data_IF_322040878618
#
_entry.id   IF_322040878618
#
_cell.length_a   1.000
_cell.length_b   1.000
_cell.length_c   1.000
_cell.angle_alpha   90.00
_cell.angle_beta   90.00
_cell.angle_gamma   90.00
#
_symmetry.space_group_name_H-M   'P 1'
#
loop_
_entity.id
_entity.type
_entity.pdbx_description
1 polymer ?
#
# COMPACT_ATOMS: atom_id res chain seq x y z
N UNK A 1 55.24 -17.55 20.78
CA UNK A 1 54.12 -17.45 19.68
C UNK A 1 52.76 -17.79 19.91
N UNK A 2 52.25 -18.04 21.17
CA UNK A 2 51.19 -18.85 21.57
C UNK A 2 49.82 -17.37 22.50
N UNK A 3 51.00 -16.37 22.93
CA UNK A 3 50.08 -15.97 23.80
C UNK A 3 49.10 -14.34 22.43
N UNK A 4 49.89 -14.21 21.67
CA UNK A 4 49.07 -13.03 20.72
C UNK A 4 48.09 -13.63 19.79
N UNK A 5 47.94 -15.10 19.74
CA UNK A 5 46.52 -15.54 19.15
C UNK A 5 45.71 -15.54 20.36
N UNK A 6 45.78 -16.16 21.37
CA UNK A 6 44.93 -15.34 22.63
C UNK A 6 44.33 -14.31 22.30
N UNK A 7 45.17 -13.61 22.63
CA UNK A 7 44.73 -12.15 22.93
C UNK A 7 43.41 -11.34 21.21
N UNK A 8 43.89 -12.05 20.42
CA UNK A 8 43.29 -11.95 18.90
C UNK A 8 41.10 -12.30 19.27
N UNK A 9 42.10 -13.77 19.86
CA UNK A 9 40.16 -14.33 19.95
C UNK A 9 39.27 -13.28 21.14
N UNK A 10 39.98 -13.21 21.68
CA UNK A 10 39.72 -12.30 23.40
C UNK A 10 38.78 -10.85 22.79
N UNK A 11 39.21 -10.00 21.91
CA UNK A 11 39.49 -9.00 20.92
C UNK A 11 37.92 -9.45 20.48
N UNK A 12 37.79 -10.35 19.82
CA UNK A 12 36.55 -11.13 19.02
C UNK A 12 35.05 -11.29 19.46
N UNK A 13 35.24 -11.36 21.01
CA UNK A 13 34.33 -11.61 22.01
C UNK A 13 33.72 -10.81 22.23
N UNK A 14 34.11 -9.71 22.47
CA UNK A 14 33.42 -8.23 23.32
C UNK A 14 33.10 -7.25 21.73
N UNK A 15 32.50 -7.72 21.10
CA UNK A 15 31.32 -6.59 20.16
C UNK A 15 30.42 -6.68 20.97
N UNK A 16 29.87 -5.77 21.83
CA UNK A 16 28.68 -5.46 21.90
C UNK A 16 27.07 -5.97 21.31
N UNK A 17 26.08 -6.93 21.60
CA UNK A 17 25.01 -6.88 20.80
C UNK A 17 23.92 -5.64 20.72
N UNK A 18 24.59 -4.82 19.72
CA UNK A 18 23.52 -4.40 18.94
C UNK A 18 23.03 -5.35 17.97
N UNK A 19 21.91 -5.57 17.76
CA UNK A 19 21.18 -6.43 16.54
C UNK A 19 21.66 -5.40 15.44
N UNK A 20 22.62 -5.28 15.03
CA UNK A 20 22.53 -5.29 13.17
C UNK A 20 21.93 -5.34 12.78
N UNK A 21 20.47 -4.88 12.29
CA UNK A 21 19.17 -4.72 11.77
C UNK A 21 19.61 -5.33 10.53
N UNK A 22 20.19 -6.20 9.57
CA UNK A 22 20.64 -6.31 8.02
C UNK A 22 19.62 -5.29 7.37
N UNK A 23 19.68 -4.57 6.63
CA UNK A 23 18.35 -3.66 6.10
C UNK A 23 17.70 -4.94 5.28
N UNK A 24 16.14 -4.90 5.33
CA UNK A 24 15.25 -5.52 4.08
C UNK A 24 15.81 -4.89 2.87
N UNK A 25 16.25 -5.73 2.42
CA UNK A 25 16.70 -5.45 0.44
C UNK A 25 15.28 -5.86 -0.34
N UNK A 26 13.81 -6.38 0.33
CA UNK A 26 12.96 -6.72 -0.30
C UNK A 26 12.59 -5.21 -0.78
N UNK A 27 12.46 -6.19 -2.48
CA UNK A 27 11.76 -5.14 -3.44
C UNK A 27 10.06 -4.29 -2.50
N UNK A 28 9.91 -2.95 -2.46
CA UNK A 28 8.79 -2.79 -2.03
C UNK A 28 8.05 -1.63 -3.25
N UNK A 29 6.96 -1.80 -3.53
CA UNK A 29 5.92 -0.44 -4.00
C UNK A 29 4.82 0.11 -2.92
N UNK A 30 5.20 1.45 -2.30
CA UNK A 30 4.15 1.96 -1.58
C UNK A 30 2.92 3.03 -2.32
N UNK A 31 1.64 2.72 -2.22
CA UNK A 31 1.13 3.21 -3.04
C UNK A 31 -0.13 4.35 -2.36
N UNK A 32 0.54 5.53 -2.84
CA UNK A 32 -1.20 6.29 -2.04
C UNK A 32 -2.45 6.12 -1.84
N UNK A 33 -3.36 6.48 -1.06
CA UNK A 33 -4.69 6.27 -1.04
C UNK A 33 -5.25 6.79 -2.42
N UNK A 34 -4.78 8.33 -2.84
CA UNK A 34 -5.22 8.83 -4.23
C UNK A 34 -5.27 7.80 -4.94
N UNK A 35 -3.78 7.64 -5.48
CA UNK A 35 -3.44 6.64 -6.78
C UNK A 35 -4.30 5.13 -6.74
N UNK A 36 -4.52 4.21 -5.43
CA UNK A 36 -5.50 3.55 -5.84
C UNK A 36 -6.75 3.77 -5.79
N UNK A 37 -7.20 4.70 -5.23
CA UNK A 37 -9.12 4.58 -6.06
C UNK A 37 -8.87 5.40 -6.92
N UNK A 38 -8.06 6.40 -7.69
CA UNK A 38 -8.00 6.58 -8.80
C UNK A 38 -7.25 5.27 -9.82
N UNK A 39 -6.72 4.44 -9.98
CA UNK A 39 -6.78 3.16 -10.35
C UNK A 39 -8.10 2.23 -10.66
N UNK A 40 -8.57 2.45 -9.01
CA UNK A 40 -9.97 1.18 -8.95
C UNK A 40 -11.26 2.05 -9.97
N UNK A 41 -10.92 3.25 -9.43
CA UNK A 41 -12.14 3.94 -10.25
C UNK A 41 -11.77 3.95 -11.91
N UNK A 42 -10.80 4.05 -12.04
CA UNK A 42 -10.51 4.20 -13.81
C UNK A 42 -11.12 2.78 -14.46
N UNK A 43 -10.21 1.58 -13.57
CA UNK A 43 -10.62 0.16 -14.09
C UNK A 43 -11.90 -0.35 -14.08
N UNK A 44 -13.05 0.42 -13.02
CA UNK A 44 -14.03 0.10 -12.82
C UNK A 44 -14.89 0.75 -14.01
N UNK A 45 -14.53 2.20 -14.36
CA UNK A 45 -15.38 2.80 -15.72
C UNK A 45 -15.06 2.00 -17.26
N UNK A 46 -13.88 1.59 -17.04
CA UNK A 46 -13.49 0.95 -18.08
C UNK A 46 -14.06 -0.90 -18.44
N UNK A 47 -14.74 -0.99 -17.56
CA UNK A 47 -15.58 -2.23 -17.40
C UNK A 47 -16.42 -2.87 -18.71
N UNK A 48 -16.13 -4.04 -19.52
CA UNK A 48 -15.54 -4.70 -19.96
C UNK A 48 -14.08 -5.05 -20.22
N UNK A 49 -13.87 -3.74 -20.60
CA UNK A 49 -12.76 -3.84 -21.08
C UNK A 49 -11.30 -2.99 -20.43
N UNK A 50 -10.02 -3.54 -20.50
CA UNK A 50 -8.49 -3.38 -20.24
C UNK A 50 -8.67 -1.74 -20.38
N UNK A 51 -8.22 -1.08 -19.31
CA UNK A 51 -7.42 0.63 -18.78
C UNK A 51 -6.37 0.15 -18.63
N UNK A 52 -5.43 1.49 -18.80
CA UNK A 52 -4.09 1.77 -18.76
C UNK A 52 -3.70 3.09 -18.51
N UNK A 53 -2.70 3.51 -17.57
CA UNK A 53 -2.55 5.06 -16.73
C UNK A 53 -0.79 5.02 -16.57
N UNK A 54 -0.45 5.66 -16.16
CA UNK A 54 1.26 6.12 -15.41
C UNK A 54 0.78 6.17 -14.32
N UNK A 55 1.96 5.73 -13.67
CA UNK A 55 1.96 6.06 -12.37
C UNK A 55 2.79 6.99 -12.15
N UNK A 56 3.21 8.09 -11.44
CA UNK A 56 3.87 9.26 -10.67
C UNK A 56 4.27 8.81 -9.60
N UNK A 57 5.82 9.19 -9.43
CA UNK A 57 6.05 9.22 -8.13
C UNK A 57 7.66 9.71 -7.64
N UNK A 58 8.02 8.98 -7.11
CA UNK A 58 9.82 9.04 -7.16
C UNK A 58 10.54 7.68 -6.70
N UNK A 59 11.05 7.21 -7.21
CA UNK A 59 12.73 5.75 -7.01
C UNK A 59 13.24 6.28 -5.24
N UNK A 60 12.95 5.82 -4.79
CA UNK A 60 13.31 6.49 -3.38
C UNK A 60 14.64 5.98 -2.88
N UNK A 61 14.95 4.70 -3.19
CA UNK A 61 15.81 3.78 -3.63
C UNK A 61 16.40 2.32 -4.48
N UNK A 62 17.46 1.75 -4.47
CA UNK A 62 16.92 0.56 -5.73
C UNK A 62 15.72 -0.28 -5.39
N UNK A 63 15.18 -0.66 -4.00
CA UNK A 63 14.44 -1.49 -3.56
C UNK A 63 12.85 -0.77 -3.63
N UNK A 64 13.12 0.66 -3.59
CA UNK A 64 11.51 1.07 -3.20
C UNK A 64 11.33 2.21 -3.95
N UNK A 65 9.55 1.97 -4.41
CA UNK A 65 9.09 2.93 -5.19
C UNK A 65 8.02 3.52 -4.70
N UNK A 66 7.82 5.26 -4.33
CA UNK A 66 6.54 5.49 -4.15
C UNK A 66 5.52 5.61 -5.13
N UNK A 67 4.70 5.46 -5.53
CA UNK A 67 3.81 5.91 -6.28
C UNK A 67 2.77 7.36 -5.52
N UNK A 68 2.66 8.19 -5.82
CA UNK A 68 1.74 9.21 -5.49
C UNK A 68 0.96 9.94 -5.81
N UNK A 69 0.49 9.48 -7.21
CA UNK A 69 0.05 9.67 -7.82
C UNK A 69 -0.34 9.57 -9.36
N UNK A 70 -1.85 8.98 -10.32
CA UNK A 70 -1.87 8.22 -11.25
C UNK A 70 -2.40 8.83 -12.40
N UNK A 71 -2.34 9.12 -13.61
CA UNK A 71 -3.17 9.61 -14.74
C UNK A 71 -3.73 8.67 -15.75
N UNK A 72 -4.86 8.52 -16.36
CA UNK A 72 -5.06 7.51 -17.17
C UNK A 72 -4.75 7.98 -18.54
N UNK A 73 -4.71 7.08 -19.54
CA UNK A 73 -4.53 7.19 -20.66
C UNK A 73 -5.62 7.02 -21.57
N UNK A 74 -5.83 7.82 -22.75
CA UNK A 74 -6.59 7.53 -23.42
C UNK A 74 -6.66 6.20 -24.28
N UNK A 75 -7.98 5.97 -24.28
CA UNK A 75 -8.23 4.27 -24.67
C UNK A 75 -7.82 4.38 -25.73
N UNK A 76 -7.06 3.72 -26.79
CA UNK A 76 -7.06 3.68 -28.21
C UNK A 76 -7.29 1.88 -28.62
N UNK A 77 -8.40 1.50 -28.67
CA UNK A 77 -8.48 0.15 -28.88
C UNK A 77 -8.95 -0.54 -27.82
N UNK A 78 -9.14 -1.77 -27.93
CA UNK A 78 -9.72 -3.24 -27.08
C UNK A 78 -8.31 -3.97 -25.86
N UNK A 79 -7.24 -3.48 -26.49
CA UNK A 79 -5.96 -4.09 -25.95
C UNK A 79 -5.48 -3.21 -24.91
N UNK A 80 -4.50 -3.55 -24.39
CA UNK A 80 -3.45 -2.23 -23.48
C UNK A 80 -2.30 -3.06 -24.33
N UNK A 81 -1.46 -1.77 -24.81
CA UNK A 81 -0.11 -2.45 -25.45
C UNK A 81 0.70 -1.21 -25.68
N UNK A 82 1.99 -1.35 -25.23
CA UNK A 82 2.88 0.04 -25.54
C UNK A 82 2.55 1.31 -26.30
N UNK A 83 1.55 0.35 -27.84
CA UNK A 83 1.20 1.64 -28.99
C UNK A 83 -0.16 2.13 -28.73
N UNK A 84 -0.40 1.78 -27.38
CA UNK A 84 -1.81 2.68 -26.55
C UNK A 84 -1.21 3.60 -25.54
N UNK A 85 0.32 3.85 -25.24
CA UNK A 85 0.78 5.10 -25.07
C UNK A 85 0.98 5.96 -25.68
N UNK A 86 -0.23 7.22 -25.58
CA UNK A 86 -0.29 8.53 -26.43
C UNK A 86 1.63 9.60 -25.73
N UNK A 87 2.51 9.62 -26.58
CA UNK A 87 4.22 10.19 -26.08
C UNK A 87 3.60 11.54 -25.78
N UNK A 88 2.26 12.23 -27.02
CA UNK A 88 2.37 13.45 -27.13
C UNK A 88 1.39 14.00 -25.30
N UNK A 89 0.47 13.39 -25.19
CA UNK A 89 -0.60 13.05 -24.10
C UNK A 89 0.45 13.00 -22.89
N UNK A 90 0.95 11.80 -22.63
CA UNK A 90 2.04 11.85 -21.11
C UNK A 90 3.00 12.91 -21.72
N UNK A 91 3.67 13.71 -22.65
CA UNK A 91 4.17 14.96 -22.81
C UNK A 91 3.32 15.74 -21.74
N UNK A 92 2.20 16.41 -22.37
CA UNK A 92 1.68 17.41 -22.06
C UNK A 92 1.44 17.24 -20.35
N UNK A 93 1.10 15.85 -20.19
CA UNK A 93 0.23 15.41 -18.59
C UNK A 93 1.25 16.09 -17.77
N UNK A 94 2.83 15.59 -18.32
CA UNK A 94 4.34 15.84 -17.25
C UNK A 94 4.21 16.93 -17.28
N UNK A 95 4.42 17.96 -18.31
CA UNK A 95 4.20 19.45 -18.60
C UNK A 95 3.10 20.21 -17.60
N UNK A 96 1.98 19.66 -17.68
CA UNK A 96 1.13 20.32 -16.64
C UNK A 96 1.41 20.09 -14.90
N UNK A 97 1.45 19.38 -14.79
CA UNK A 97 1.99 18.64 -13.50
C UNK A 97 3.21 19.20 -12.85
N UNK A 98 4.52 19.64 -13.74
CA UNK A 98 5.11 20.69 -13.35
C UNK A 98 5.22 22.34 -13.56
N UNK A 99 3.71 22.75 -13.83
CA UNK A 99 3.53 23.73 -13.70
C UNK A 99 2.73 24.33 -12.56
N UNK A 100 2.29 22.93 -12.31
CA UNK A 100 1.61 22.88 -10.65
C UNK A 100 2.39 22.73 -9.53
N UNK A 101 3.89 22.65 -10.08
CA UNK A 101 4.77 22.63 -8.85
C UNK A 101 5.16 20.84 -8.65
N UNK A 102 4.14 20.34 -8.93
CA UNK A 102 4.78 19.05 -8.68
C UNK A 102 5.84 18.30 -9.93
N UNK A 103 7.05 17.54 -8.73
CA UNK A 103 7.97 17.30 -9.53
C UNK A 103 8.40 15.80 -9.87
N UNK A 104 6.88 14.93 -9.24
CA UNK A 104 6.68 13.81 -9.40
C UNK A 104 7.16 12.62 -10.75
N UNK A 105 7.75 11.77 -11.09
CA UNK A 105 8.29 11.61 -12.19
C UNK A 105 7.58 10.11 -12.53
N UNK A 106 7.66 9.68 -14.23
CA UNK A 106 6.82 8.41 -14.25
C UNK A 106 7.63 7.51 -13.51
N UNK A 107 7.26 6.36 -12.65
CA UNK A 107 7.89 5.13 -12.28
C UNK A 107 7.08 3.92 -12.13
N UNK A 108 6.22 4.34 -13.56
CA UNK A 108 6.01 2.67 -14.25
C UNK A 108 4.70 3.12 -14.60
N UNK A 109 3.42 2.19 -14.91
CA UNK A 109 2.42 1.69 -15.47
C UNK A 109 1.16 1.07 -14.73
N UNK A 110 -0.09 1.14 -14.81
CA UNK A 110 -1.11 0.33 -14.86
C UNK A 110 -1.70 -0.11 -15.54
N UNK A 111 -2.18 -1.15 -15.20
CA UNK A 111 -3.43 -1.60 -15.96
C UNK A 111 -5.07 -2.97 -15.37
N UNK A 112 -6.47 -2.45 -16.20
CA UNK A 112 -7.14 -3.62 -14.71
C UNK A 112 -7.06 -5.03 -16.24
N UNK A 113 -7.30 -5.55 -14.77
CA UNK A 113 -7.25 -6.91 -15.69
C UNK A 113 -9.25 -7.12 -15.31
N UNK A 114 -10.45 -7.14 -15.38
CA UNK A 114 -11.70 -6.46 -15.27
C UNK A 114 -12.37 -8.50 -15.08
N UNK A 115 -11.88 -9.06 -13.64
CA UNK A 115 -12.33 -10.59 -13.47
C UNK A 115 -11.56 -11.31 -13.60
N UNK A 116 -10.10 -11.00 -14.76
CA UNK A 116 -9.17 -12.34 -14.53
C UNK A 116 -8.26 -12.44 -13.31
N UNK A 117 -8.23 -11.04 -12.36
CA UNK A 117 -7.57 -11.66 -11.75
C UNK A 117 -5.41 -10.62 -12.02
N UNK A 118 -4.53 -10.79 -10.78
CA UNK A 118 -3.66 -9.78 -11.47
C UNK A 118 -2.57 -11.33 -12.01
N UNK A 119 -1.45 -10.84 -13.23
CA UNK A 119 -1.34 -11.33 -13.89
C UNK A 119 -0.33 -10.67 -15.03
N UNK A 120 0.49 -10.67 -16.08
CA UNK A 120 1.35 -10.22 -16.86
C UNK A 120 1.05 -11.08 -18.10
N UNK A 121 0.30 -10.85 -19.13
CA UNK A 121 0.08 -11.33 -20.94
C UNK A 121 1.23 -10.97 -21.58
N UNK A 122 1.55 -11.47 -22.47
CA UNK A 122 2.86 -11.61 -23.00
C UNK A 122 2.96 -9.81 -23.65
N UNK A 123 2.16 -9.54 -24.16
CA UNK A 123 2.07 -7.88 -24.34
C UNK A 123 2.14 -7.18 -23.30
N UNK A 124 1.55 -7.42 -21.93
CA UNK A 124 2.21 -6.07 -20.99
C UNK A 124 3.29 -7.34 -20.54
N UNK A 125 4.17 -7.68 -20.64
CA UNK A 125 5.69 -8.27 -20.98
C UNK A 125 6.18 -7.64 -21.53
N UNK A 126 5.83 -7.09 -22.78
CA UNK A 126 6.50 -6.16 -23.56
C UNK A 126 6.64 -5.04 -23.55
N UNK A 127 5.28 -4.44 -22.98
CA UNK A 127 5.11 -2.79 -22.66
C UNK A 127 6.01 -2.88 -20.76
N UNK A 128 6.00 -3.32 -20.17
CA UNK A 128 6.76 -3.73 -19.33
C UNK A 128 8.70 -3.45 -19.73
N UNK A 129 8.80 -4.42 -20.56
CA UNK A 129 10.18 -4.36 -21.52
C UNK A 129 10.57 -3.03 -21.43
N UNK A 130 9.43 -2.41 -22.15
CA UNK A 130 10.22 -0.91 -22.97
C UNK A 130 10.12 0.39 -21.62
N UNK A 131 9.73 -0.22 -20.81
CA UNK A 131 9.60 0.89 -19.57
C UNK A 131 10.66 0.21 -18.59
N UNK A 132 11.18 -0.37 -18.35
CA UNK A 132 12.99 -1.20 -17.81
C UNK A 132 13.98 -0.99 -18.36
N UNK A 133 13.72 -0.40 -20.08
CA UNK A 133 14.43 -0.02 -21.12
C UNK A 133 15.02 1.57 -20.33
N UNK A 134 13.95 2.50 -20.30
CA UNK A 134 13.94 3.48 -19.77
C UNK A 134 14.73 3.93 -18.25
N UNK A 135 14.29 2.65 -17.51
CA UNK A 135 14.28 2.64 -15.99
C UNK A 135 14.32 1.43 -15.27
N UNK A 136 15.05 0.43 -15.28
CA UNK A 136 14.82 -0.74 -14.46
C UNK A 136 14.10 -0.40 -13.57
N UNK A 137 14.14 0.27 -12.56
CA UNK A 137 12.82 0.12 -11.24
C UNK A 137 11.85 0.54 -11.74
N UNK A 138 11.53 0.76 -12.92
CA UNK A 138 10.06 0.49 -13.40
C UNK A 138 9.60 -0.79 -12.82
N UNK A 139 8.00 -0.14 -12.66
CA UNK A 139 6.84 -1.14 -12.33
C UNK A 139 5.95 -1.35 -13.08
N UNK A 140 4.76 -2.57 -13.22
CA UNK A 140 3.75 -2.94 -13.99
C UNK A 140 2.71 -3.14 -12.60
N UNK A 141 1.94 -2.37 -12.40
CA UNK A 141 0.63 -2.56 -11.47
C UNK A 141 -0.58 -2.82 -12.44
N UNK A 142 -0.94 -4.28 -11.86
CA UNK A 142 -2.41 -5.00 -12.60
C UNK A 142 -3.24 -4.85 -11.09
N UNK A 143 -4.99 -4.26 -11.65
CA UNK A 143 -5.67 -4.19 -10.75
C UNK A 143 -7.11 -5.12 -11.53
N UNK A 144 -7.55 -5.95 -10.62
CA UNK A 144 -9.17 -6.15 -10.95
C UNK A 144 -9.86 -5.49 -10.01
N UNK A 145 -11.00 -4.71 -11.00
CA UNK A 145 -11.96 -3.80 -10.42
C UNK A 145 -13.32 -4.40 -10.03
N UNK A 146 -13.25 -6.10 -10.59
CA UNK A 146 -14.59 -6.95 -10.35
C UNK A 146 -14.47 -7.46 -9.20
N UNK A 147 -12.94 -8.01 -8.69
CA UNK A 147 -12.64 -9.22 -7.91
C UNK A 147 -12.23 -8.18 -6.90
N UNK A 148 -12.03 -6.90 -6.96
CA UNK A 148 -11.87 -5.39 -5.54
C UNK A 148 -13.28 -5.17 -4.87
N UNK A 149 -13.90 -6.07 -4.29
CA UNK A 149 -15.10 -5.84 -3.65
C UNK A 149 -15.69 -5.93 -2.27
N UNK A 150 -16.38 -5.38 -1.26
CA UNK A 150 -16.09 -5.68 0.61
C UNK A 150 -15.20 -5.10 1.02
N UNK A 151 -14.29 -4.24 0.45
CA UNK A 151 -12.66 -4.10 1.25
C UNK A 151 -11.69 -4.82 0.77
N UNK A 152 -11.69 -6.07 0.18
CA UNK A 152 -10.61 -6.10 -0.45
C UNK A 152 -9.76 -5.85 -1.22
N UNK A 153 -8.85 -5.30 -1.87
CA UNK A 153 -8.22 -4.71 -3.01
C UNK A 153 -7.35 -5.92 -3.75
N UNK A 154 -7.86 -6.62 -5.22
CA UNK A 154 -7.09 -7.20 -5.69
C UNK A 154 -6.41 -6.37 -6.58
N UNK A 155 -4.98 -6.47 -6.31
CA UNK A 155 -4.14 -5.59 -6.97
C UNK A 155 -2.50 -6.19 -6.59
N UNK A 156 -1.67 -6.33 -7.52
CA UNK A 156 -0.17 -6.89 -7.73
C UNK A 156 0.75 -6.01 -8.51
N UNK A 157 1.75 -6.27 -8.25
CA UNK A 157 3.01 -5.16 -8.89
C UNK A 157 4.00 -6.34 -9.48
N UNK A 158 4.84 -6.16 -10.74
CA UNK A 158 5.85 -6.85 -11.16
C UNK A 158 6.52 -5.85 -12.10
N UNK A 159 7.62 -6.73 -11.60
CA UNK A 159 9.00 -6.64 -12.72
C UNK A 159 9.25 -7.92 -13.55
N UNK A 160 9.76 -7.51 -14.00
CA UNK A 160 10.90 -8.77 -15.07
C UNK A 160 12.13 -9.28 -14.79
N UNK A 161 12.17 -10.45 -14.63
CA UNK A 161 13.38 -11.58 -15.01
C UNK A 161 14.33 -11.11 -16.09
N UNK A 162 15.49 -10.47 -15.36
CA UNK A 162 16.26 -10.78 -16.47
C UNK A 162 16.91 -12.09 -16.98
N UNK A 163 16.81 -12.57 -18.32
CA UNK A 163 16.91 -13.88 -18.73
C UNK A 163 18.40 -14.30 -18.39
N UNK A 164 19.07 -13.46 -18.44
CA UNK A 164 20.96 -13.32 -18.27
C UNK A 164 21.45 -13.56 -16.63
N UNK A 165 20.44 -13.59 -15.82
CA UNK A 165 20.43 -13.53 -14.89
C UNK A 165 20.36 -15.30 -14.07
N UNK A 166 18.75 -15.66 -14.70
CA UNK A 166 18.63 -17.37 -14.47
C UNK A 166 19.78 -18.20 -15.31
N UNK A 167 20.12 -17.65 -16.50
CA UNK A 167 21.36 -18.40 -17.00
C UNK A 167 22.83 -18.39 -16.21
N UNK A 168 23.11 -17.41 -15.43
CA UNK A 168 24.23 -17.43 -14.61
C UNK A 168 23.80 -18.18 -13.45
N UNK A 169 22.49 -18.99 -12.80
CA UNK A 169 22.22 -19.16 -11.76
C UNK A 169 22.28 -18.34 -10.64
N UNK A 170 21.30 -16.94 -11.06
CA UNK A 170 21.73 -15.90 -10.28
C UNK A 170 19.94 -15.70 -10.05
N UNK A 171 20.10 -15.49 -8.54
CA UNK A 171 18.05 -15.44 -7.97
C UNK A 171 17.99 -13.72 -8.82
N UNK A 172 16.74 -14.19 -9.50
CA UNK A 172 16.22 -12.68 -10.18
C UNK A 172 15.34 -11.92 -9.67
N UNK A 173 15.55 -11.92 -8.16
CA UNK A 173 14.94 -11.37 -7.19
C UNK A 173 15.44 -11.10 -5.74
N UNK A 174 15.49 -9.83 -4.69
CA UNK A 174 16.03 -10.37 -3.74
C UNK A 174 14.89 -11.20 -2.82
N UNK A 175 15.05 -11.59 -1.81
CA UNK A 175 14.01 -12.22 -0.84
C UNK A 175 13.81 -11.18 0.62
N UNK A 176 12.67 -10.89 0.84
CA UNK A 176 12.27 -10.31 2.16
C UNK A 176 12.60 -11.15 3.08
N UNK A 177 13.19 -10.63 4.23
CA UNK A 177 13.24 -11.24 5.57
C UNK A 177 11.67 -11.11 6.66
N UNK A 178 10.65 -10.34 6.00
CA UNK A 178 9.48 -10.30 6.62
C UNK A 178 8.04 -10.77 5.98
N UNK A 179 7.96 -12.06 6.54
CA UNK A 179 7.13 -12.82 6.10
C UNK A 179 5.43 -12.18 6.34
N UNK A 180 5.75 -10.99 6.21
CA UNK A 180 4.27 -10.36 6.04
C UNK A 180 3.94 -9.94 4.65
N UNK A 181 4.91 -9.61 4.11
CA UNK A 181 5.46 -9.55 2.51
C UNK A 181 5.14 -10.56 1.61
N UNK A 182 5.15 -11.77 2.39
CA UNK A 182 5.05 -13.07 1.42
C UNK A 182 3.01 -13.19 0.93
N UNK A 183 3.17 -13.65 -0.17
CA UNK A 183 1.80 -13.39 -0.84
C UNK A 183 2.03 -14.78 -1.35
N UNK A 184 1.13 -15.97 -1.29
CA UNK A 184 0.57 -17.15 -1.98
C UNK A 184 0.30 -16.76 -3.42
N UNK A 185 1.29 -16.89 -4.43
CA UNK A 185 0.83 -16.69 -5.90
C UNK A 185 -0.19 -16.94 -6.00
N UNK A 186 -1.04 -16.28 -7.00
CA UNK A 186 -2.15 -17.03 -7.72
C UNK A 186 -2.19 -18.37 -8.60
N UNK A 187 -3.12 -19.48 -8.95
CA UNK A 187 -2.56 -20.03 -9.83
C UNK A 187 -2.49 -19.61 -11.31
N UNK A 188 -3.49 -19.08 -11.69
CA UNK A 188 -3.18 -18.14 -12.96
C UNK A 188 -2.11 -17.36 -13.09
N UNK A 189 -1.83 -16.68 -12.25
CA UNK A 189 -0.38 -16.60 -12.13
C UNK A 189 0.86 -16.94 -12.59
N UNK A 190 0.93 -18.04 -12.00
CA UNK A 190 1.51 -19.55 -12.35
C UNK A 190 1.72 -19.62 -13.76
N UNK A 191 0.46 -19.93 -14.23
CA UNK A 191 0.19 -20.29 -15.36
C UNK A 191 1.06 -19.81 -16.63
N UNK A 192 0.29 -17.34 -16.41
CA UNK A 192 0.60 -16.95 -17.27
C UNK A 192 2.77 -16.50 -16.98
N UNK A 193 3.38 -17.08 -16.35
CA UNK A 193 4.69 -17.08 -16.35
C UNK A 193 5.27 -16.27 -14.79
N UNK A 194 4.62 -16.26 -14.38
CA UNK A 194 5.08 -15.20 -12.79
C UNK A 194 6.23 -16.57 -12.05
N UNK A 195 7.43 -15.71 -11.76
CA UNK A 195 8.27 -16.75 -11.20
C UNK A 195 9.47 -17.12 -12.55
N UNK A 196 8.82 -17.19 -14.02
CA UNK A 196 9.77 -17.58 -14.96
C UNK A 196 10.14 -16.34 -15.88
N UNK A 197 8.57 -15.53 -15.98
CA UNK A 197 9.38 -14.27 -16.67
C UNK A 197 9.42 -12.85 -16.00
N UNK A 198 8.67 -12.95 -15.03
CA UNK A 198 8.38 -11.84 -14.11
C UNK A 198 7.95 -12.37 -12.86
N UNK A 199 8.41 -11.33 -11.77
CA UNK A 199 8.18 -11.21 -10.06
C UNK A 199 7.13 -10.12 -9.90
N UNK A 200 6.60 -10.45 -8.68
CA UNK A 200 5.59 -10.08 -7.96
C UNK A 200 6.66 -9.15 -6.86
N UNK A 201 6.16 -7.92 -6.53
CA UNK A 201 6.86 -6.94 -5.26
C UNK A 201 5.75 -7.31 -4.68
N UNK A 202 6.30 -6.63 -3.33
CA UNK A 202 5.61 -6.38 -2.37
C UNK A 202 4.44 -5.15 -2.35
N UNK A 203 3.55 -4.86 -2.14
CA UNK A 203 2.77 -4.06 -2.03
C UNK A 203 2.04 -3.11 -0.73
N UNK A 204 2.78 -1.95 -0.33
CA UNK A 204 2.24 -1.49 0.66
C UNK A 204 1.54 0.17 0.55
N UNK A 205 0.57 0.49 1.47
CA UNK A 205 -0.35 1.52 1.19
C UNK A 205 0.20 2.65 2.40
N UNK A 206 0.57 3.43 1.70
CA UNK A 206 0.64 4.86 2.16
C UNK A 206 -0.33 5.61 2.25
N UNK A 207 -0.26 6.19 3.71
CA UNK A 207 -1.73 7.14 4.15
C UNK A 207 -1.21 8.08 4.44
N UNK A 208 -1.17 9.62 4.51
CA UNK A 208 -1.46 10.64 5.76
C UNK A 208 -2.69 11.06 6.36
N UNK A 209 -2.52 11.32 7.03
CA UNK A 209 -3.72 11.35 8.29
C UNK A 209 -4.78 11.91 7.46
N UNK A 210 -4.83 13.18 6.46
CA UNK A 210 -5.25 13.49 6.00
C UNK A 210 -6.24 12.53 5.36
N UNK A 211 -5.60 11.76 4.03
CA UNK A 211 -5.96 10.89 3.39
C UNK A 211 -6.61 9.44 4.35
N UNK A 212 -6.29 9.36 5.29
CA UNK A 212 -6.88 8.22 6.03
C UNK A 212 -8.25 9.04 6.65
N UNK A 213 -8.79 10.22 6.82
CA UNK A 213 -9.70 10.92 7.60
C UNK A 213 -10.38 10.77 6.17
N UNK A 214 -10.17 11.12 5.27
CA UNK A 214 -10.83 10.93 3.51
C UNK A 214 -11.34 9.41 3.58
N UNK A 215 -11.04 8.28 3.37
CA UNK A 215 -10.64 7.26 2.88
C UNK A 215 -12.03 6.67 4.01
N UNK A 216 -12.23 7.20 5.66
CA UNK A 216 -12.95 6.84 6.66
C UNK A 216 -14.39 7.43 6.02
N UNK A 217 -14.75 8.43 5.48
CA UNK A 217 -15.84 9.25 5.19
C UNK A 217 -16.18 8.55 4.01
N UNK A 218 -15.72 7.94 3.11
CA UNK A 218 -15.96 6.97 1.69
C UNK A 218 -17.36 6.06 1.68
N UNK A 219 -17.80 5.73 3.22
CA UNK A 219 -18.88 5.39 3.67
C UNK A 219 -19.97 5.34 3.91
N UNK A 220 -20.15 6.92 3.72
CA UNK A 220 -21.11 8.00 3.88
C UNK A 220 -21.71 8.16 2.13
N UNK A 221 -23.00 8.41 2.09
CA UNK A 221 -23.97 7.98 1.38
C UNK A 221 -23.24 9.85 0.43
N UNK A 222 -23.36 11.09 1.21
CA UNK A 222 -22.81 11.97 1.26
C UNK A 222 -21.30 12.51 2.31
N UNK A 223 -20.40 13.37 1.81
CA UNK A 223 -19.33 13.19 2.40
C UNK A 223 -19.15 14.50 3.35
N UNK A 224 -20.58 15.22 2.86
CA UNK A 224 -21.21 16.39 3.74
C UNK A 224 -21.85 15.79 5.47
N UNK A 225 -22.36 14.32 5.57
CA UNK A 225 -22.72 13.89 6.76
C UNK A 225 -21.74 13.75 8.34
N UNK A 226 -20.19 13.43 7.36
CA UNK A 226 -19.66 13.73 8.63
C UNK A 226 -19.45 15.57 8.98
N UNK A 227 -20.03 16.49 8.37
CA UNK A 227 -19.89 17.84 9.18
C UNK A 227 -21.78 18.12 9.29
N UNK A 228 -22.34 16.96 9.41
CA UNK A 228 -23.85 17.55 10.10
C UNK A 228 -24.00 17.45 11.24
N UNK A 229 -24.59 18.55 11.43
CA UNK A 229 -24.61 18.73 13.27
C UNK A 229 -25.94 17.49 13.60
N UNK A 230 -25.35 17.13 15.14
CA UNK A 230 -26.66 16.61 15.25
C UNK A 230 -27.16 17.32 16.25
N UNK A 231 -28.42 17.05 16.54
CA UNK A 231 -29.27 17.81 17.61
C UNK A 231 -28.63 17.55 19.26
N UNK A 232 -28.82 18.35 20.17
CA UNK A 232 -28.12 17.94 21.12
C UNK A 232 -28.45 16.33 21.84
N UNK A 233 -29.53 15.84 22.02
CA UNK A 233 -30.43 14.51 21.94
C UNK A 233 -29.01 13.67 21.50
N UNK A 234 -28.91 13.56 20.46
CA UNK A 234 -28.63 12.58 19.74
C UNK A 234 -26.93 13.01 19.64
N UNK A 235 -26.55 14.04 19.96
CA UNK A 235 -25.30 14.14 20.17
C UNK A 235 -24.98 13.54 21.70
N UNK A 236 -25.42 13.84 22.69
CA UNK A 236 -25.71 12.91 23.96
C UNK A 236 -25.52 10.98 23.79
N UNK A 237 -26.52 10.77 23.02
CA UNK A 237 -27.11 9.48 22.97
C UNK A 237 -25.38 8.60 22.27
N UNK A 238 -24.91 9.57 21.06
CA UNK A 238 -23.79 8.83 20.38
C UNK A 238 -22.47 9.29 21.57
N UNK A 239 -22.44 10.09 22.39
CA UNK A 239 -21.40 10.26 22.87
C UNK A 239 -21.38 9.47 24.34
N UNK A 240 -22.53 8.73 24.55
CA UNK A 240 -22.54 7.90 26.13
C UNK A 240 -22.09 6.39 25.47
N UNK A 241 -22.94 6.18 24.13
CA UNK A 241 -21.96 4.92 22.95
C UNK A 241 -20.88 4.94 23.19
N UNK A 242 -20.58 6.22 22.31
CA UNK A 242 -18.93 6.28 22.64
C UNK A 242 -18.22 5.93 23.51
N UNK A 243 -18.63 6.25 24.75
CA UNK A 243 -17.92 6.53 26.10
C UNK A 243 -18.13 5.03 26.87
N UNK A 244 -19.24 4.37 26.30
CA UNK A 244 -19.07 2.95 27.01
C UNK A 244 -18.09 1.76 26.14
N UNK A 245 -18.27 2.00 24.70
CA UNK A 245 -17.32 1.51 23.93
C UNK A 245 -16.22 1.36 24.25
N UNK A 246 -15.50 2.85 24.44
CA UNK A 246 -14.24 3.16 24.50
C UNK A 246 -14.06 2.53 25.88
N UNK A 247 -14.66 2.37 27.50
CA UNK A 247 -14.27 1.96 28.55
C UNK A 247 -14.14 0.27 28.21
N UNK A 248 -14.95 0.06 27.53
CA UNK A 248 -14.87 -1.77 27.61
C UNK A 248 -13.32 -1.76 26.37
N UNK A 249 -13.28 -1.56 25.44
CA UNK A 249 -12.07 -1.49 24.71
C UNK A 249 -10.72 -1.16 25.41
N UNK A 250 -10.76 -0.24 26.57
CA UNK A 250 -9.63 0.19 27.35
C UNK A 250 -9.57 -1.21 28.82
N UNK A 251 -11.02 -2.11 29.16
CA UNK A 251 -10.59 -2.66 29.64
C UNK A 251 -10.08 -4.07 28.86
N UNK A 252 -10.47 -4.55 27.98
CA UNK A 252 -9.87 -5.47 27.06
C UNK A 252 -8.51 -5.48 26.69
N UNK A 253 -7.58 -3.82 26.79
CA UNK A 253 -6.65 -3.66 26.46
C UNK A 253 -5.94 -3.90 27.52
N UNK A 254 -6.78 -3.44 29.01
CA UNK A 254 -5.67 -3.95 30.31
C UNK A 254 -5.55 -5.00 30.28
N UNK A 255 -6.40 -6.52 30.43
CA UNK A 255 -6.41 -7.50 30.29
C UNK A 255 -5.03 -7.96 29.63
N UNK A 256 -5.38 -7.47 28.11
CA UNK A 256 -4.02 -7.54 27.23
C UNK A 256 -3.14 -7.26 28.08
N UNK A 257 -2.89 -6.71 28.48
CA UNK A 257 -1.00 -5.62 29.22
C UNK A 257 -0.76 -6.95 30.32
N UNK A 258 -2.04 -7.31 31.01
CA UNK A 258 -1.63 -7.70 32.21
C UNK A 258 -1.52 -9.50 32.01
N UNK A 259 -2.17 -10.10 30.95
CA UNK A 259 -1.56 -11.41 30.25
C UNK A 259 -0.32 -11.23 29.66
N UNK A 260 -0.06 -10.50 29.06
CA UNK A 260 1.50 -9.79 28.28
C UNK A 260 3.07 -10.05 29.46
N UNK A 261 2.17 -9.64 31.00
CA UNK A 261 3.26 -10.24 31.57
C UNK A 261 3.48 -11.34 32.45
N UNK A 262 2.67 -12.58 31.53
CA UNK A 262 2.48 -13.80 32.12
C UNK A 262 3.20 -14.37 30.67
N UNK A 263 3.19 -14.07 29.29
CA UNK A 263 3.71 -15.18 28.19
C UNK A 263 4.93 -15.18 28.29
N UNK A 264 5.71 -15.87 27.31
CA UNK A 264 7.26 -16.08 27.55
C UNK A 264 7.18 -15.02 25.63
N UNK A 265 8.58 -15.26 25.13
CA UNK A 265 8.88 -14.34 24.31
C UNK A 265 8.46 -14.62 23.15
N UNK A 266 8.12 -16.04 23.18
CA UNK A 266 7.75 -16.91 21.81
C UNK A 266 6.14 -16.34 21.33
N UNK A 267 5.68 -16.90 22.72
CA UNK A 267 4.39 -16.39 22.88
C UNK A 267 3.38 -14.70 22.38
N UNK A 268 4.51 -14.22 22.31
CA UNK A 268 4.70 -12.86 22.50
C UNK A 268 4.39 -12.84 21.38
N UNK A 269 5.28 -12.86 19.96
CA UNK A 269 5.18 -12.95 18.61
C UNK A 269 4.31 -13.54 17.87
N UNK A 270 3.47 -14.61 18.38
CA UNK A 270 2.60 -14.97 17.84
C UNK A 270 1.03 -14.88 18.38
N UNK A 271 1.05 -13.71 19.69
CA UNK A 271 -0.49 -13.88 20.32
C UNK A 271 -1.45 -12.73 19.23
N UNK A 272 -1.22 -11.74 18.37
CA UNK A 272 -1.86 -11.15 17.88
C UNK A 272 -2.04 -11.56 15.95
N UNK A 273 -1.47 -13.05 15.70
CA UNK A 273 -1.99 -13.23 14.96
C UNK A 273 -3.31 -14.32 14.83
N UNK A 274 -3.87 -13.27 13.91
CA UNK A 274 -5.57 -13.62 13.71
C UNK A 274 -6.32 -12.67 14.68
N UNK A 275 -5.99 -11.92 15.10
CA UNK A 275 -6.53 -11.40 16.69
C UNK A 275 -6.64 -9.78 15.98
N UNK A 276 -7.91 -8.81 16.39
CA UNK A 276 -7.98 -8.03 16.18
C UNK A 276 -6.87 -7.43 17.73
N UNK A 277 -6.41 -6.55 17.61
CA UNK A 277 -5.38 -5.71 18.47
C UNK A 277 -6.25 -4.79 19.24
N UNK A 278 -6.90 -4.74 20.15
CA UNK A 278 -7.20 -4.16 21.51
C UNK A 278 -6.82 -2.63 21.93
N UNK A 279 -5.91 -2.55 21.43
CA UNK A 279 -4.59 -1.16 21.84
C UNK A 279 -5.16 -0.34 20.09
N UNK A 280 -4.98 -0.85 19.38
CA UNK A 280 -5.53 -0.34 17.65
C UNK A 280 -6.83 0.09 17.87
N UNK A 281 -7.63 -0.97 18.38
CA UNK A 281 -9.46 -0.59 18.78
C UNK A 281 -9.32 0.65 19.00
N UNK A 282 -9.16 0.68 20.61
CA UNK A 282 -9.14 1.41 21.52
C UNK A 282 -8.79 2.95 20.66
N UNK A 283 -7.11 3.18 19.99
CA UNK A 283 -7.10 4.15 19.33
C UNK A 283 -8.03 4.90 18.35
N UNK A 284 -8.81 4.17 17.35
CA UNK A 284 -9.65 4.18 16.53
C UNK A 284 -11.10 4.87 16.67
N UNK A 285 -11.31 4.44 18.23
CA UNK A 285 -11.99 4.77 18.56
C UNK A 285 -11.72 6.31 19.33
N UNK A 286 -11.29 6.54 19.83
CA UNK A 286 -10.42 8.07 20.36
C UNK A 286 -10.30 8.97 19.63
N UNK A 287 -9.43 8.78 18.41
CA UNK A 287 -9.37 9.20 16.94
C UNK A 287 -10.81 9.86 16.67
N UNK A 288 -12.12 8.77 16.47
CA UNK A 288 -13.27 9.25 16.08
C UNK A 288 -14.15 9.71 16.63
N UNK A 289 -13.93 9.70 18.02
CA UNK A 289 -14.61 10.81 19.43
C UNK A 289 -14.29 12.44 18.99
N UNK A 290 -12.98 12.42 19.27
CA UNK A 290 -12.68 13.52 18.86
C UNK A 290 -12.78 14.50 18.05
N UNK A 291 -12.37 13.10 16.71
CA UNK A 291 -12.98 14.21 15.45
C UNK A 291 -14.13 14.62 15.17
N UNK A 292 -15.67 14.05 16.21
CA UNK A 292 -17.32 13.81 16.56
C UNK A 292 -17.09 15.32 16.89
N UNK A 293 -16.71 14.96 18.09
CA UNK A 293 -16.65 16.28 19.00
C UNK A 293 -16.33 17.95 18.76
N UNK A 294 -14.64 17.72 17.55
CA UNK A 294 -14.43 18.96 17.11
C UNK A 294 -15.61 19.53 16.25
N UNK A 295 -16.06 18.82 15.27
CA UNK A 295 -17.10 18.91 14.38
C UNK A 295 -18.31 19.45 15.48
N UNK A 296 -18.70 19.04 16.09
CA UNK A 296 -19.94 19.64 16.88
C UNK A 296 -19.76 20.79 17.92
N UNK A 297 -18.35 20.98 18.08
CA UNK A 297 -18.01 22.13 18.91
C UNK A 297 -18.10 23.28 17.85
N UNK A 298 -17.29 23.25 17.01
CA UNK A 298 -16.80 24.25 15.72
C UNK A 298 -17.97 24.40 14.99
N UNK A 299 -18.81 23.37 14.96
CA UNK A 299 -20.84 23.47 14.40
C UNK A 299 -21.21 24.93 14.77
N UNK A 300 -21.15 24.57 16.27
CA UNK A 300 -22.11 24.92 17.58
C UNK A 300 -21.97 26.24 17.67
N UNK A 301 -20.03 26.51 17.62
CA UNK A 301 -19.75 27.98 17.71
C UNK A 301 -20.12 29.00 16.18
N UNK A 302 -19.78 28.53 15.56
CA UNK A 302 -20.97 28.72 13.82
C UNK A 302 -22.14 29.40 13.99
N UNK A 303 -22.54 28.75 14.39
CA UNK A 303 -24.20 28.75 14.79
C UNK A 303 -24.34 30.31 15.59
N UNK A 304 -23.41 30.07 16.91
CA UNK A 304 -24.02 30.99 17.50
C UNK A 304 -23.12 32.37 17.50
N UNK A 305 -22.80 32.42 16.31
CA UNK A 305 -21.82 33.72 15.61
C UNK A 305 -22.83 34.21 14.37
N UNK A 306 -24.11 33.38 14.28
CA UNK A 306 -24.97 33.46 13.13
C UNK A 306 -26.25 34.08 13.50
#
# INVERSE_FOLDING_TARGET
MDSDMDAMLAAAGRGGGGETTVPDNGEVIHISSLALLKMLKHGRAGVPMEVMGLMLGEFVDEYTVHVIDVFAMPQSGTTVSVESVDHVFQAKMVDMLKQTGRSEMVVGWYHSHPGFGCWLSSVDINTQQSFEQLDRRSVAVVVDPIQSVKGKVVIDAFRLINPAMVLQGLEPRQTTSNIGHINKPSIQALIHGLNRHYYSIAVNYRKTELEQAMLMNLHKRNWTEGLTLRDFKHHKEANEKAIKSMLSLSEAYNKSVQEESTLTADQLKTRHVGKQDPKRHLEEQVEKAIGDQVVQNLGTMLLAEL
#
